data_IF_266677583933
#
_entry.id   IF_266677583933
#
_cell.length_a   1.000
_cell.length_b   1.000
_cell.length_c   1.000
_cell.angle_alpha   90.00
_cell.angle_beta   90.00
_cell.angle_gamma   90.00
#
_symmetry.space_group_name_H-M   'P 1'
#
loop_
_entity.id
_entity.type
_entity.pdbx_description
1 polymer ?
#
# COMPACT_ATOMS: atom_id res chain seq x y z
N UNK A 1 31.48 -44.88 63.98
CA UNK A 1 31.10 -43.29 63.87
C UNK A 1 31.62 -42.85 62.44
N UNK A 2 30.83 -43.25 61.58
CA UNK A 2 31.02 -42.41 59.94
C UNK A 2 29.67 -42.81 59.54
N UNK A 3 28.38 -42.07 59.22
CA UNK A 3 27.09 -41.78 58.79
C UNK A 3 27.40 -41.82 57.23
N UNK A 4 26.76 -42.10 56.54
CA UNK A 4 27.17 -41.94 54.59
C UNK A 4 25.67 -41.66 54.88
N UNK A 5 25.22 -40.45 54.67
CA UNK A 5 24.00 -40.35 54.03
C UNK A 5 23.17 -40.58 52.88
N UNK A 6 22.72 -41.10 52.88
CA UNK A 6 22.17 -41.57 51.26
C UNK A 6 20.85 -40.21 50.65
N UNK A 7 21.55 -39.52 49.53
CA UNK A 7 20.98 -38.25 49.23
C UNK A 7 20.13 -38.55 47.86
N UNK A 8 19.10 -38.92 47.74
CA UNK A 8 17.92 -39.21 46.80
C UNK A 8 18.06 -37.81 45.87
N UNK A 9 18.57 -38.10 44.27
CA UNK A 9 18.36 -36.99 43.92
C UNK A 9 17.17 -36.98 43.15
N UNK A 10 16.35 -36.61 43.30
CA UNK A 10 15.21 -35.63 42.47
C UNK A 10 15.25 -35.03 41.15
N UNK A 11 15.42 -35.88 39.91
CA UNK A 11 15.43 -35.43 38.80
C UNK A 11 14.40 -34.88 38.52
N UNK A 12 13.93 -33.48 38.40
CA UNK A 12 12.52 -32.79 37.42
C UNK A 12 12.91 -32.59 36.15
N UNK A 13 12.12 -33.50 35.42
CA UNK A 13 12.12 -33.66 34.14
C UNK A 13 11.05 -32.43 33.52
N UNK A 14 12.06 -31.24 33.20
CA UNK A 14 11.01 -29.94 32.02
C UNK A 14 10.62 -30.52 31.09
N UNK A 15 9.41 -31.32 30.89
CA UNK A 15 8.90 -31.17 29.10
C UNK A 15 8.59 -29.36 28.92
N UNK A 16 9.85 -29.32 27.86
CA UNK A 16 9.51 -27.76 27.05
C UNK A 16 8.44 -28.23 26.10
N UNK A 17 7.02 -27.98 26.18
CA UNK A 17 6.34 -27.85 24.96
C UNK A 17 6.71 -26.92 24.30
N UNK A 18 7.72 -27.24 22.91
CA UNK A 18 7.21 -26.36 21.67
C UNK A 18 6.31 -26.13 21.00
N UNK A 19 5.52 -25.24 21.29
CA UNK A 19 3.78 -25.33 20.67
C UNK A 19 4.90 -24.92 18.99
N UNK A 20 4.78 -26.06 18.31
CA UNK A 20 4.62 -24.85 16.68
C UNK A 20 3.71 -24.33 16.69
N UNK A 21 3.36 -23.03 16.50
CA UNK A 21 2.23 -22.34 15.41
C UNK A 21 3.02 -23.14 14.17
N UNK A 22 1.97 -23.70 13.69
CA UNK A 22 2.04 -24.05 12.13
C UNK A 22 1.22 -23.20 11.49
N UNK A 23 1.70 -21.83 11.24
CA UNK A 23 1.32 -20.67 10.34
C UNK A 23 1.12 -21.84 8.80
N UNK A 24 0.07 -21.93 8.55
CA UNK A 24 -1.31 -21.86 7.31
C UNK A 24 -0.02 -21.76 6.39
N UNK A 25 0.57 -22.66 5.20
CA UNK A 25 0.75 -21.61 4.12
C UNK A 25 0.09 -20.42 3.44
N UNK A 26 1.16 -19.08 3.34
CA UNK A 26 -0.18 -17.94 2.56
C UNK A 26 -0.18 -18.75 1.59
N UNK A 27 -1.40 -18.38 0.83
CA UNK A 27 -1.64 -18.77 -0.32
C UNK A 27 -1.90 -17.16 -1.10
N UNK A 28 -1.21 -16.79 -1.85
CA UNK A 28 -0.93 -15.52 -2.82
C UNK A 28 -1.29 -16.33 -3.90
N UNK A 29 -2.45 -15.87 -4.68
CA UNK A 29 -2.55 -16.24 -5.98
C UNK A 29 -2.43 -14.82 -6.85
N UNK A 30 -1.70 -15.37 -8.06
CA UNK A 30 -1.42 -14.10 -9.10
C UNK A 30 -2.19 -14.65 -10.23
N UNK A 31 -3.20 -13.71 -10.75
CA UNK A 31 -3.87 -13.64 -11.69
C UNK A 31 -3.33 -12.71 -12.42
N UNK A 32 -2.73 -13.48 -13.76
CA UNK A 32 -1.73 -13.51 -15.03
C UNK A 32 -2.75 -12.64 -15.86
N UNK A 33 -2.25 -11.90 -17.24
CA UNK A 33 -3.33 -11.38 -17.78
C UNK A 33 -3.33 -12.51 -18.72
N UNK A 34 -4.90 -12.53 -19.00
CA UNK A 34 -5.02 -13.78 -20.53
C UNK A 34 -5.05 -12.42 -21.51
N UNK A 35 -5.66 -11.41 -22.35
CA UNK A 35 -5.42 -11.06 -23.24
C UNK A 35 -4.17 -10.02 -23.28
N UNK A 36 -3.56 -10.48 -24.93
CA UNK A 36 -2.54 -9.87 -25.16
C UNK A 36 -2.97 -8.70 -25.78
N UNK A 37 -2.04 -7.62 -25.35
CA UNK A 37 -1.70 -6.01 -25.44
C UNK A 37 -0.56 -5.71 -25.80
N UNK A 38 -0.55 -4.61 -26.35
CA UNK A 38 0.98 -3.82 -26.76
C UNK A 38 0.80 -2.17 -25.61
N UNK A 39 -0.05 -2.31 -25.02
CA UNK A 39 0.01 -0.66 -24.92
C UNK A 39 0.44 -1.64 -22.80
N UNK A 40 1.00 -1.16 -21.83
CA UNK A 40 0.81 -1.19 -20.16
C UNK A 40 -0.81 -1.42 -20.49
N UNK A 41 -1.08 -2.70 -19.18
CA UNK A 41 -2.36 -2.69 -18.26
C UNK A 41 -1.97 -2.67 -17.01
N UNK A 42 -2.76 -1.79 -16.28
CA UNK A 42 -2.76 -1.70 -14.90
C UNK A 42 -3.71 -3.52 -14.70
N UNK A 43 -3.34 -3.58 -12.78
CA UNK A 43 -4.04 -4.40 -12.71
C UNK A 43 -5.74 -4.17 -12.87
N UNK A 44 -6.37 -2.74 -12.14
CA UNK A 44 -7.33 -2.63 -12.79
C UNK A 44 -8.20 -2.89 -14.46
N UNK A 45 -7.15 -2.58 -15.28
CA UNK A 45 -7.58 -3.10 -16.43
C UNK A 45 -7.39 -4.72 -16.89
N UNK A 46 -6.21 -5.15 -16.32
CA UNK A 46 -6.37 -6.83 -16.54
C UNK A 46 -7.51 -7.32 -15.87
N UNK A 47 -7.80 -6.82 -14.69
CA UNK A 47 -9.29 -7.36 -13.69
C UNK A 47 -10.26 -7.09 -14.62
N UNK A 48 -10.54 -5.81 -14.87
CA UNK A 48 -12.18 -5.79 -15.78
C UNK A 48 -12.37 -6.24 -16.99
N UNK A 49 -10.78 -6.34 -18.15
CA UNK A 49 -10.87 -7.10 -19.33
C UNK A 49 -10.90 -8.57 -19.45
N UNK A 50 -10.04 -9.24 -18.27
CA UNK A 50 -10.24 -10.41 -17.88
C UNK A 50 -10.50 -11.42 -17.21
N UNK A 51 -10.76 -10.87 -15.99
CA UNK A 51 -10.68 -11.46 -14.48
C UNK A 51 -12.28 -10.82 -13.95
N UNK A 52 -13.15 -10.14 -14.28
CA UNK A 52 -14.05 -9.64 -13.71
C UNK A 52 -15.15 -10.62 -12.87
N UNK A 53 -15.38 -11.76 -13.39
CA UNK A 53 -15.88 -12.89 -12.89
C UNK A 53 -15.14 -12.75 -11.12
N UNK A 54 -13.86 -12.96 -10.87
CA UNK A 54 -13.62 -13.28 -9.85
C UNK A 54 -14.57 -12.58 -8.65
N UNK A 55 -14.91 -11.20 -8.83
CA UNK A 55 -16.03 -10.43 -8.42
C UNK A 55 -17.62 -10.64 -7.90
N UNK A 56 -17.75 -11.62 -8.95
CA UNK A 56 -19.21 -12.04 -9.22
C UNK A 56 -19.94 -12.65 -7.50
N UNK A 57 -20.60 -12.23 -7.12
CA UNK A 57 -21.69 -12.68 -5.87
C UNK A 57 -21.01 -11.68 -4.57
N UNK A 58 -19.55 -11.09 -4.89
CA UNK A 58 -18.54 -10.92 -3.53
C UNK A 58 -19.31 -9.16 -3.44
N UNK A 59 -19.40 -9.41 -2.07
CA UNK A 59 -19.69 -7.98 -0.84
C UNK A 59 -17.78 -7.43 -0.79
N UNK A 60 -18.08 -6.01 -1.60
CA UNK A 60 -16.36 -5.89 -1.41
C UNK A 60 -15.99 -4.43 -1.24
N UNK A 61 -15.16 -4.47 -0.54
CA UNK A 61 -14.62 -2.86 0.16
C UNK A 61 -13.63 -2.65 -0.46
N UNK A 62 -13.40 -1.19 -1.05
CA UNK A 62 -12.49 -0.46 -2.03
C UNK A 62 -11.35 0.72 -1.26
N UNK A 63 -9.93 0.14 -1.04
CA UNK A 63 -8.96 1.15 -1.02
C UNK A 63 -8.54 1.59 -1.67
N UNK A 64 -8.90 2.68 -2.03
CA UNK A 64 -8.64 3.88 -3.61
C UNK A 64 -8.27 5.12 -2.76
N UNK A 65 -8.36 6.01 -4.15
CA UNK A 65 -8.88 7.43 -4.31
C UNK A 65 -8.64 7.93 -5.74
N UNK A 66 -8.79 9.57 -6.16
CA UNK A 66 -8.77 9.50 -7.50
C UNK A 66 -7.69 9.08 -8.51
N UNK A 67 -6.69 8.34 -7.96
CA UNK A 67 -5.75 7.35 -9.08
C UNK A 67 -6.36 6.11 -9.71
N UNK A 68 -7.39 5.94 -8.93
CA UNK A 68 -8.07 4.73 -8.97
C UNK A 68 -9.16 4.49 -10.45
N UNK A 69 -8.09 4.81 -11.29
CA UNK A 69 -8.64 4.99 -13.06
C UNK A 69 -7.99 4.31 -13.61
N UNK A 70 -8.98 3.38 -14.79
CA UNK A 70 -8.43 2.45 -15.54
C UNK A 70 -7.51 3.56 -16.70
N UNK A 71 -6.79 2.68 -17.62
CA UNK A 71 -6.16 3.36 -19.20
C UNK A 71 -7.53 4.15 -19.51
N UNK A 72 -7.93 4.38 -20.04
CA UNK A 72 -8.94 5.19 -20.34
C UNK A 72 -9.88 6.30 -19.62
N UNK A 73 -9.38 5.96 -17.98
CA UNK A 73 -9.81 7.39 -17.26
C UNK A 73 -11.19 7.32 -16.33
N UNK A 74 -11.66 5.89 -16.72
CA UNK A 74 -12.81 5.59 -15.92
C UNK A 74 -12.17 5.08 -14.55
N UNK A 75 -13.31 5.37 -13.82
CA UNK A 75 -12.72 5.16 -12.33
C UNK A 75 -13.40 3.82 -11.71
N UNK A 76 -12.53 3.58 -10.75
CA UNK A 76 -12.77 1.95 -10.26
C UNK A 76 -14.17 1.52 -9.73
N UNK A 77 -14.57 2.49 -8.80
CA UNK A 77 -15.78 2.43 -7.99
C UNK A 77 -17.13 2.92 -9.02
N UNK A 78 -16.68 3.60 -9.84
CA UNK A 78 -17.85 3.60 -10.87
C UNK A 78 -18.36 2.50 -11.50
N UNK A 79 -17.37 1.40 -12.01
CA UNK A 79 -17.45 0.12 -12.91
C UNK A 79 -18.08 -0.67 -11.80
N UNK A 80 -17.69 -0.53 -10.54
CA UNK A 80 -18.42 -1.93 -9.62
C UNK A 80 -19.45 -1.60 -9.27
N UNK A 81 -19.73 0.18 -9.10
CA UNK A 81 -21.16 0.41 -8.71
C UNK A 81 -22.21 0.03 -9.97
N UNK A 82 -21.90 0.05 -11.21
CA UNK A 82 -22.95 -0.54 -12.13
C UNK A 82 -22.52 -1.76 -12.32
N UNK A 83 -22.32 -2.63 -11.54
CA UNK A 83 -22.16 -4.29 -11.78
C UNK A 83 -23.22 -4.72 -11.10
N UNK A 84 -24.13 -5.33 -11.79
CA UNK A 84 -25.58 -5.69 -10.69
C UNK A 84 -24.97 -7.12 -10.02
N UNK A 85 -23.61 -7.66 -10.22
CA UNK A 85 -23.06 -8.88 -9.90
C UNK A 85 -21.82 -8.36 -8.54
N UNK A 86 -21.71 -7.31 -8.54
CA UNK A 86 -20.93 -7.11 -7.94
C UNK A 86 -21.64 -5.92 -6.23
N UNK A 87 -21.16 -6.40 -5.36
CA UNK A 87 -21.80 -5.38 -4.24
C UNK A 87 -20.88 -4.92 -3.65
N UNK A 88 -20.54 -3.46 -4.27
CA UNK A 88 -19.86 -2.14 -2.97
C UNK A 88 -20.15 -1.83 -2.54
N UNK A 89 -19.79 -2.04 -1.36
CA UNK A 89 -20.28 -2.00 0.17
C UNK A 89 -19.95 -0.64 0.73
N UNK A 90 -18.29 -0.60 0.60
CA UNK A 90 -17.34 0.71 1.53
C UNK A 90 -16.41 0.89 0.68
N UNK A 91 -16.26 2.40 0.52
CA UNK A 91 -14.99 2.59 -0.02
C UNK A 91 -14.11 3.46 1.11
N UNK A 92 -13.19 3.17 1.05
CA UNK A 92 -11.57 3.77 2.42
C UNK A 92 -10.39 4.16 1.47
N UNK A 93 -10.83 5.58 1.92
CA UNK A 93 -9.93 6.78 1.43
C UNK A 93 -8.88 7.19 1.90
N UNK A 94 -7.56 7.01 1.67
CA UNK A 94 -6.21 6.94 2.43
C UNK A 94 -5.99 8.53 2.73
N UNK A 95 -4.82 9.03 2.47
CA UNK A 95 -4.38 10.39 2.85
C UNK A 95 -3.95 10.88 1.89
N UNK A 96 -4.55 12.14 1.80
CA UNK A 96 -5.13 13.13 0.73
C UNK A 96 -6.67 13.14 0.39
N UNK A 97 -7.37 12.00 0.58
CA UNK A 97 -9.14 11.94 0.64
C UNK A 97 -9.40 11.08 -0.40
N UNK A 98 -10.37 11.15 -0.60
CA UNK A 98 -10.97 10.24 -2.18
C UNK A 98 -10.75 11.36 -3.55
N UNK A 99 -10.77 12.40 -3.32
CA UNK A 99 -10.64 13.40 -4.46
C UNK A 99 -9.03 13.93 -4.44
N UNK A 100 -8.31 13.52 -3.73
CA UNK A 100 -6.87 14.18 -3.89
C UNK A 100 -6.97 16.03 -3.25
N UNK A 101 -8.14 15.66 -2.32
CA UNK A 101 -8.71 17.25 -2.10
C UNK A 101 -7.97 17.78 -0.85
N UNK A 102 -7.46 17.17 0.15
CA UNK A 102 -6.45 17.08 1.25
C UNK A 102 -5.60 17.52 0.95
N UNK A 103 -5.05 18.47 1.87
CA UNK A 103 -3.52 18.66 2.12
C UNK A 103 -2.57 17.80 2.82
N UNK A 104 -1.23 17.67 2.55
CA UNK A 104 -0.80 16.45 4.21
C UNK A 104 -1.06 16.96 5.23
N UNK A 105 -1.56 15.98 5.69
CA UNK A 105 -1.97 16.12 7.20
C UNK A 105 -3.50 16.63 7.40
N UNK A 106 -4.09 16.98 6.10
CA UNK A 106 -6.09 17.29 6.33
C UNK A 106 -6.72 16.49 7.29
N UNK A 107 -7.80 16.22 7.78
CA UNK A 107 -8.94 15.16 7.86
C UNK A 107 -9.89 15.82 6.68
N UNK A 108 -10.61 14.56 6.19
CA UNK A 108 -11.98 14.67 5.29
C UNK A 108 -13.27 13.90 5.66
N UNK A 109 -14.29 14.61 5.62
CA UNK A 109 -15.45 13.63 5.95
C UNK A 109 -16.60 13.75 5.07
N UNK A 110 -16.92 12.24 4.56
CA UNK A 110 -17.98 12.17 3.73
C UNK A 110 -18.94 11.72 4.10
N UNK A 111 -20.01 12.61 3.41
CA UNK A 111 -21.48 12.71 3.62
C UNK A 111 -21.98 12.17 2.31
N UNK A 112 -22.24 10.74 1.82
CA UNK A 112 -22.57 10.44 0.89
C UNK A 112 -24.05 9.82 1.04
N UNK A 113 -25.51 10.96 0.95
CA UNK A 113 -26.11 10.59 0.56
C UNK A 113 -26.95 9.09 -0.14
N UNK A 114 -26.48 8.64 -1.20
CA UNK A 114 -26.25 8.04 -2.52
C UNK A 114 -24.83 7.25 -2.77
N UNK A 115 -25.02 6.11 -2.72
CA UNK A 115 -24.06 4.91 -3.15
C UNK A 115 -23.01 4.49 -2.01
N UNK A 116 -21.88 4.02 -2.10
CA UNK A 116 -21.43 3.64 -0.94
C UNK A 116 -20.73 4.52 0.05
N UNK A 117 -21.06 3.62 1.49
CA UNK A 117 -20.07 4.41 2.62
C UNK A 117 -18.95 5.04 2.44
N UNK A 118 -18.50 6.22 2.08
CA UNK A 118 -16.48 6.59 1.87
C UNK A 118 -16.14 6.56 3.66
N UNK A 119 -14.98 5.80 3.79
CA UNK A 119 -14.41 6.18 4.63
C UNK A 119 -12.87 6.65 5.15
N UNK A 120 -12.49 7.67 5.99
CA UNK A 120 -11.54 8.40 5.58
C UNK A 120 -10.37 7.27 6.48
N UNK A 121 -9.37 7.18 5.93
CA UNK A 121 -8.39 6.15 6.49
C UNK A 121 -7.11 6.98 6.71
N UNK A 122 -7.37 8.24 7.51
CA UNK A 122 -6.61 9.12 7.79
C UNK A 122 -6.75 9.90 9.40
N UNK A 123 -5.49 10.64 9.68
CA UNK A 123 -5.74 10.83 11.75
C UNK A 123 -5.39 9.89 12.16
N UNK A 124 -6.61 9.92 13.01
CA UNK A 124 -6.52 9.01 14.25
C UNK A 124 -7.14 7.56 13.85
N UNK A 125 -7.90 7.08 12.59
CA UNK A 125 -8.14 6.12 12.03
C UNK A 125 -7.47 5.68 10.62
N UNK A 126 -6.21 5.37 10.56
CA UNK A 126 -5.44 4.79 9.51
C UNK A 126 -5.37 3.56 9.25
N UNK A 127 -6.08 3.00 10.03
CA UNK A 127 -6.02 1.39 9.85
C UNK A 127 -8.06 1.13 10.08
N UNK A 128 -8.39 0.20 9.06
CA UNK A 128 -9.89 -0.03 8.91
C UNK A 128 -9.94 -0.67 10.19
N UNK A 129 -11.48 -0.38 11.37
CA UNK A 129 -11.67 -0.73 12.20
C UNK A 129 -12.23 -2.35 11.64
N UNK A 130 -12.49 -3.13 12.65
CA UNK A 130 -12.81 -4.75 12.47
C UNK A 130 -14.97 -4.55 12.44
N UNK A 131 -15.33 -3.46 12.61
CA UNK A 131 -16.84 -2.77 12.40
C UNK A 131 -17.20 -2.53 11.28
N UNK A 132 -16.05 -1.65 10.31
CA UNK A 132 -15.73 -1.29 9.39
C UNK A 132 -15.50 -2.40 7.97
N UNK A 133 -15.40 -3.87 8.03
CA UNK A 133 -14.78 -4.59 7.08
C UNK A 133 -15.79 -5.50 7.80
N UNK A 134 -16.65 -5.85 8.63
CA UNK A 134 -17.27 -7.13 8.93
C UNK A 134 -18.78 -7.44 7.96
N UNK A 135 -18.50 -8.77 7.35
CA UNK A 135 -19.22 -9.03 6.32
C UNK A 135 -18.69 -9.04 4.67
N UNK A 136 -17.67 -8.32 4.53
CA UNK A 136 -16.83 -8.14 3.41
C UNK A 136 -16.23 -9.56 2.92
N UNK A 137 -16.37 -9.95 1.58
CA UNK A 137 -15.77 -11.08 1.38
C UNK A 137 -14.49 -10.62 0.88
N UNK A 138 -14.57 -9.75 0.38
CA UNK A 138 -12.83 -9.52 -0.32
C UNK A 138 -12.54 -7.80 -0.37
N UNK A 139 -11.45 -7.71 0.07
CA UNK A 139 -10.64 -5.68 -0.07
C UNK A 139 -10.31 -5.80 -1.10
N UNK A 140 -10.51 -5.06 -1.91
CA UNK A 140 -9.82 -4.84 -3.23
C UNK A 140 -8.73 -3.31 -3.05
N UNK A 141 -7.65 -3.38 -3.12
CA UNK A 141 -6.68 -2.30 -2.93
C UNK A 141 -6.28 -1.83 -4.40
N UNK A 142 -6.63 -0.60 -4.77
CA UNK A 142 -6.38 0.41 -6.06
C UNK A 142 -5.97 1.33 -6.15
N UNK A 143 -4.67 1.86 -5.76
CA UNK A 143 -3.71 3.18 -5.41
C UNK A 143 -2.30 3.24 -6.19
N UNK A 144 -2.28 4.49 -6.79
CA UNK A 144 -0.61 4.49 -7.46
C UNK A 144 -0.20 5.25 -6.16
N UNK A 145 1.05 4.72 -6.45
CA UNK A 145 2.00 4.41 -5.59
C UNK A 145 2.79 5.37 -6.04
N UNK A 146 4.01 6.39 -5.40
CA UNK A 146 5.54 6.56 -6.18
C UNK A 146 6.95 6.19 -6.00
N UNK A 147 6.10 4.87 -5.00
CA UNK A 147 7.92 4.24 -4.75
C UNK A 147 8.93 4.26 -3.83
N UNK A 148 7.99 5.54 -2.76
CA UNK A 148 9.11 5.49 -2.09
C UNK A 148 8.51 5.52 -0.29
N UNK A 149 9.31 4.64 0.60
CA UNK A 149 8.92 4.29 1.61
C UNK A 149 7.71 5.14 2.88
N UNK A 150 8.09 6.23 2.64
CA UNK A 150 7.79 7.31 3.43
C UNK A 150 6.28 7.95 2.76
N UNK A 151 6.12 7.40 1.61
CA UNK A 151 4.88 7.55 0.70
C UNK A 151 3.51 7.09 1.17
N UNK A 152 2.48 7.16 2.44
CA UNK A 152 2.06 6.58 3.30
C UNK A 152 0.96 5.14 2.61
N UNK A 153 0.58 5.45 1.31
CA UNK A 153 -0.15 4.89 0.76
C UNK A 153 0.12 2.90 1.25
N UNK A 154 1.43 3.18 0.72
CA UNK A 154 1.54 1.21 1.59
C UNK A 154 1.42 0.99 2.84
N UNK A 155 1.65 2.14 3.54
CA UNK A 155 1.53 1.79 5.32
C UNK A 155 -0.12 1.74 5.40
N UNK A 156 -0.42 2.26 4.80
CA UNK A 156 -2.69 1.93 4.58
C UNK A 156 -2.70 0.22 3.79
N UNK A 157 -2.14 0.21 3.13
CA UNK A 157 -1.81 -1.07 2.35
C UNK A 157 -2.10 -2.48 3.87
N UNK A 158 -0.49 -1.94 3.85
CA UNK A 158 -0.31 -2.71 5.29
C UNK A 158 -1.28 -3.37 6.43
N UNK A 159 -1.53 -1.78 6.90
CA UNK A 159 -2.66 -2.17 7.78
C UNK A 159 -3.77 -2.52 6.94
N UNK A 160 -4.34 -2.69 6.33
CA UNK A 160 -5.38 -3.11 5.71
C UNK A 160 -5.30 -4.68 5.72
N UNK A 161 -4.25 -4.86 5.00
CA UNK A 161 -3.53 -6.69 5.23
C UNK A 161 -3.52 -6.62 6.22
N UNK A 162 -3.53 -6.03 7.46
CA UNK A 162 -3.59 -6.69 8.79
C UNK A 162 -4.81 -7.18 8.94
N UNK A 163 -5.89 -6.14 9.12
CA UNK A 163 -7.13 -6.26 9.48
C UNK A 163 -8.34 -6.81 8.59
N UNK A 164 -7.81 -7.28 7.20
CA UNK A 164 -8.17 -8.39 6.48
C UNK A 164 -8.05 -9.78 7.30
N UNK A 165 -6.80 -10.00 7.32
CA UNK A 165 -6.29 -10.87 7.56
C UNK A 165 -6.96 -11.54 9.15
N UNK A 166 -7.20 -11.00 9.95
CA UNK A 166 -7.71 -10.53 11.23
C UNK A 166 -9.37 -11.41 11.59
N UNK A 167 -9.52 -10.63 10.12
CA UNK A 167 -11.18 -11.54 9.97
C UNK A 167 -11.58 -11.94 8.52
N UNK A 168 -10.67 -12.87 8.41
CA UNK A 168 -10.57 -14.21 7.34
C UNK A 168 -11.02 -13.31 5.63
N UNK A 169 -10.48 -12.31 5.95
CA UNK A 169 -11.04 -11.53 4.52
C UNK A 169 -10.01 -11.63 3.48
N UNK A 170 -10.51 -11.54 2.62
CA UNK A 170 -8.97 -12.16 1.32
C UNK A 170 -8.74 -10.84 0.80
N UNK A 171 -7.48 -10.69 0.59
CA UNK A 171 -7.26 -8.90 -0.57
C UNK A 171 -7.00 -9.40 -1.74
N UNK A 172 -7.03 -8.49 -2.45
CA UNK A 172 -6.92 -8.65 -4.09
C UNK A 172 -6.29 -6.75 -4.26
N UNK A 173 -4.42 -6.89 -4.54
CA UNK A 173 -4.37 -5.67 -5.02
C UNK A 173 -4.11 -5.62 -6.53
N UNK A 174 -4.94 -4.58 -7.04
CA UNK A 174 -4.87 -4.20 -8.52
C UNK A 174 -3.50 -3.42 -8.79
N UNK A 175 -2.34 -4.43 -9.22
CA UNK A 175 -0.95 -3.75 -9.47
C UNK A 175 -1.27 -2.77 -10.15
N UNK A 176 0.18 -1.53 -9.49
CA UNK A 176 0.37 -0.41 -10.61
C UNK A 176 2.03 -0.45 -11.07
N UNK A 177 2.28 0.53 -11.98
CA UNK A 177 3.82 0.79 -12.22
C UNK A 177 4.21 1.67 -11.09
N UNK A 178 5.28 0.91 -10.60
CA UNK A 178 6.12 2.09 -9.78
C UNK A 178 6.53 3.30 -10.89
N UNK A 179 6.51 4.19 -10.13
CA UNK A 179 6.81 5.77 -11.54
C UNK A 179 8.31 5.34 -11.36
N UNK A 180 9.26 4.80 -10.39
CA UNK A 180 10.75 5.21 -10.29
C UNK A 180 11.08 3.85 -11.11
N UNK A 181 10.52 3.00 -11.29
CA UNK A 181 11.36 1.61 -12.24
C UNK A 181 11.27 0.84 -11.17
N UNK A 182 11.44 -0.26 -11.01
CA UNK A 182 12.32 -1.43 -10.53
C UNK A 182 13.36 -1.97 -10.59
N UNK A 183 14.15 -1.13 -11.31
CA UNK A 183 15.83 -2.01 -11.18
C UNK A 183 16.57 -0.85 -10.21
N UNK A 184 16.22 -0.01 -9.48
CA UNK A 184 17.10 0.83 -8.46
C UNK A 184 16.34 0.68 -7.41
N UNK A 185 17.24 0.18 -6.43
CA UNK A 185 17.11 0.37 -4.87
C UNK A 185 18.08 1.53 -4.06
N UNK A 186 17.69 2.27 -3.45
CA UNK A 186 18.21 3.48 -2.43
C UNK A 186 18.26 3.90 -1.37
N UNK A 187 19.13 4.29 -0.47
CA UNK A 187 18.16 4.45 0.50
C UNK A 187 18.59 3.26 1.80
N UNK A 188 18.59 3.19 3.14
CA UNK A 188 18.65 2.77 4.26
C UNK A 188 17.38 1.69 4.52
N UNK A 189 17.52 0.92 4.21
CA UNK A 189 16.82 -0.39 5.26
C UNK A 189 15.88 0.31 6.49
N UNK A 190 14.76 0.30 6.61
CA UNK A 190 14.14 0.72 7.91
C UNK A 190 14.60 -0.12 8.97
N UNK A 191 15.51 0.21 9.99
CA UNK A 191 15.26 -0.33 11.35
C UNK A 191 14.11 -0.23 12.13
N UNK A 192 13.40 -1.63 12.25
CA UNK A 192 12.19 -1.87 12.73
C UNK A 192 11.89 -1.20 14.29
N UNK A 193 12.75 -0.07 15.05
CA UNK A 193 12.73 0.60 16.17
C UNK A 193 12.20 1.57 15.45
N UNK A 194 12.62 1.91 14.56
CA UNK A 194 12.05 3.31 14.00
C UNK A 194 10.90 3.06 12.86
N UNK A 195 10.28 1.95 13.39
CA UNK A 195 8.61 2.12 12.29
C UNK A 195 7.47 3.12 12.90
N UNK A 196 7.05 3.11 11.97
CA UNK A 196 5.53 4.30 12.09
C UNK A 196 5.29 4.53 10.42
N UNK A 197 4.00 5.07 10.64
CA UNK A 197 3.00 5.22 9.40
C UNK A 197 3.82 5.92 8.36
N UNK A 198 4.45 6.50 8.45
CA UNK A 198 5.77 7.22 7.34
C UNK A 198 6.91 5.71 6.92
N UNK A 199 7.01 4.69 7.69
CA UNK A 199 7.78 3.62 7.75
C UNK A 199 7.27 2.40 7.96
N UNK A 200 6.08 1.74 7.26
CA UNK A 200 5.70 0.49 8.00
C UNK A 200 6.83 -0.99 7.59
N UNK A 201 7.06 -1.03 6.47
CA UNK A 201 7.61 -2.09 6.25
C UNK A 201 9.31 -1.78 6.15
N UNK A 202 9.88 -2.88 6.99
CA UNK A 202 11.36 -2.81 6.13
C UNK A 202 12.04 -3.18 5.13
N UNK A 203 12.30 -1.76 4.37
CA UNK A 203 12.77 -1.50 3.18
C UNK A 203 13.48 -0.75 2.68
N UNK A 204 14.21 -0.16 1.94
CA UNK A 204 14.84 0.80 1.29
C UNK A 204 14.50 2.03 0.97
N UNK A 205 14.59 3.21 1.05
CA UNK A 205 14.20 4.42 1.30
C UNK A 205 13.16 4.52 -0.38
N UNK A 206 14.26 4.49 -1.76
CA UNK A 206 13.72 4.00 -2.80
C UNK A 206 13.54 2.33 -2.80
N UNK A 207 12.41 1.61 -2.63
CA UNK A 207 11.95 0.30 -2.67
C UNK A 207 12.13 -0.82 -3.58
N UNK A 208 11.99 -0.07 -5.16
CA UNK A 208 11.99 -0.81 -6.45
C UNK A 208 11.03 -1.87 -6.41
N UNK A 209 9.81 -1.79 -6.03
CA UNK A 209 8.97 -2.81 -6.11
C UNK A 209 7.74 -2.21 -6.71
N UNK A 210 6.80 -3.06 -7.19
CA UNK A 210 5.44 -2.77 -7.61
C UNK A 210 4.49 -2.64 -6.00
N UNK A 211 3.07 -2.05 -6.01
CA UNK A 211 2.65 -2.93 -4.99
C UNK A 211 1.90 -4.08 -4.46
N UNK A 212 2.05 -5.09 -5.47
CA UNK A 212 1.79 -6.39 -5.55
C UNK A 212 2.88 -6.80 -5.24
N UNK A 213 4.31 -6.76 -5.91
CA UNK A 213 5.42 -7.23 -5.75
C UNK A 213 6.11 -7.17 -3.91
N UNK A 214 5.29 -5.95 -3.42
CA UNK A 214 5.67 -5.41 -2.27
C UNK A 214 4.53 -6.20 -1.17
N UNK A 215 3.17 -6.74 -1.53
CA UNK A 215 2.29 -7.23 -0.91
C UNK A 215 2.65 -8.92 -0.87
N UNK A 216 3.46 -9.40 -1.87
CA UNK A 216 4.28 -10.79 -2.05
C UNK A 216 5.13 -10.76 -0.70
N UNK A 217 6.05 -9.69 -1.01
CA UNK A 217 7.45 -10.01 0.13
C UNK A 217 6.75 -9.90 1.33
N UNK A 218 5.73 -8.53 1.74
CA UNK A 218 5.57 -8.79 3.03
C UNK A 218 4.72 -9.85 3.82
N UNK A 219 3.92 -10.68 2.67
CA UNK A 219 3.42 -11.83 3.57
C UNK A 219 4.25 -13.12 3.82
N UNK A 220 4.99 -13.13 2.81
CA UNK A 220 6.38 -14.17 2.75
C UNK A 220 7.72 -14.01 3.55
N UNK A 221 7.91 -12.59 4.07
CA UNK A 221 8.76 -12.59 4.71
C UNK A 221 8.55 -11.95 6.69
N UNK A 222 7.15 -12.09 6.77
CA UNK A 222 6.36 -11.83 8.28
C UNK A 222 6.58 -10.54 8.54
N UNK A 223 6.22 -9.36 7.05
CA UNK A 223 7.00 -8.36 7.90
C UNK A 223 5.40 -7.24 8.10
N UNK A 224 4.07 -8.33 8.03
CA UNK A 224 2.84 -7.91 8.75
C UNK A 224 3.05 -7.84 10.13
N UNK A 225 2.01 -7.25 11.12
CA UNK A 225 1.98 -7.44 12.67
C UNK A 225 1.20 -8.86 12.45
N UNK A 226 -0.02 -8.79 12.12
CA UNK A 226 -0.85 -10.40 11.82
C UNK A 226 -0.11 -11.27 11.01
N UNK A 227 -0.58 -12.34 10.68
CA UNK A 227 -0.70 -13.76 9.95
C UNK A 227 -1.07 -12.94 8.39
N UNK A 228 -0.40 -12.75 7.44
CA UNK A 228 -1.14 -12.25 6.15
C UNK A 228 -2.49 -13.28 5.66
N UNK A 229 -3.37 -12.41 4.93
CA UNK A 229 -4.60 -12.53 4.59
C UNK A 229 -4.38 -13.86 3.10
N UNK A 230 -5.44 -14.64 3.31
CA UNK A 230 -5.13 -14.91 1.20
C UNK A 230 -4.99 -13.74 0.54
N UNK A 231 -4.01 -13.66 -0.32
CA UNK A 231 -4.01 -12.46 -1.50
C UNK A 231 -3.94 -12.71 -2.70
N UNK A 232 -4.92 -12.03 -3.34
CA UNK A 232 -4.86 -12.09 -4.59
C UNK A 232 -3.93 -11.11 -5.50
N UNK A 233 -3.34 -11.04 -6.52
CA UNK A 233 -2.35 -10.31 -7.28
C UNK A 233 -2.91 -10.13 -8.32
N UNK A 234 -3.72 -9.24 -9.09
CA UNK A 234 -3.75 -8.72 -10.79
C UNK A 234 -2.78 -8.05 -10.94
N UNK A 235 -1.56 -8.79 -11.97
CA UNK A 235 -0.63 -8.52 -12.15
C UNK A 235 -0.66 -7.22 -13.64
N UNK A 236 0.09 -6.83 -13.68
CA UNK A 236 0.17 -5.83 -14.85
C UNK A 236 0.46 -6.63 -15.53
N UNK A 237 -0.45 -6.44 -17.32
CA UNK A 237 0.93 -6.50 -18.94
C UNK A 237 1.32 -5.45 -18.92
N UNK A 238 2.54 -5.95 -19.94
CA UNK A 238 3.31 -5.25 -20.42
C UNK A 238 4.28 -4.06 -19.41
N UNK A 239 4.14 -4.15 -18.10
CA UNK A 239 5.32 -3.24 -17.49
C UNK A 239 6.08 -3.87 -17.31
N UNK A 240 7.29 -3.08 -17.34
CA UNK A 240 8.82 -3.94 -17.47
C UNK A 240 9.36 -2.70 -16.35
N UNK A 241 10.55 -3.71 -15.18
CA UNK A 241 11.11 -3.03 -14.44
C UNK A 241 12.13 -1.82 -14.42
N UNK A 242 12.39 -1.71 -16.08
CA UNK A 242 13.57 -0.68 -16.78
C UNK A 242 12.43 0.51 -16.76
N UNK A 243 11.12 0.43 -16.95
CA UNK A 243 10.23 1.53 -17.26
C UNK A 243 10.22 2.70 -15.53
N UNK A 244 10.43 4.05 -16.33
CA UNK A 244 9.64 4.69 -15.52
C UNK A 244 7.79 5.10 -15.94
N UNK A 245 7.42 5.51 -15.15
CA UNK A 245 5.93 6.27 -15.14
C UNK A 245 5.40 6.97 -16.87
N UNK A 246 6.41 7.96 -17.45
CA UNK A 246 6.08 8.16 -18.79
C UNK A 246 6.56 7.24 -19.77
N UNK A 247 7.72 6.19 -19.66
CA UNK A 247 7.09 4.95 -20.45
C UNK A 247 6.23 3.83 -20.85
N UNK A 248 5.39 4.41 -19.78
CA UNK A 248 4.50 3.30 -19.80
C UNK A 248 2.90 3.91 -20.27
N UNK A 249 3.13 5.06 -20.97
CA UNK A 249 1.84 5.74 -21.81
C UNK A 249 0.65 5.67 -20.99
N UNK A 250 0.31 5.51 -19.84
CA UNK A 250 -0.62 5.48 -18.52
C UNK A 250 -0.59 7.16 -18.65
N UNK A 251 -1.82 7.99 -18.31
CA UNK A 251 -2.21 8.87 -17.74
C UNK A 251 -1.51 9.33 -16.56
N UNK A 252 -0.62 10.11 -15.59
CA UNK A 252 -0.43 10.88 -14.75
C UNK A 252 -1.66 11.44 -14.13
N UNK A 253 -2.21 10.26 -13.46
CA UNK A 253 -3.03 11.51 -12.33
C UNK A 253 -2.30 11.84 -10.95
N UNK A 254 -1.96 12.90 -10.38
CA UNK A 254 -1.09 13.54 -9.56
C UNK A 254 -1.69 12.80 -8.32
N UNK A 255 -0.99 11.60 -7.82
CA UNK A 255 -1.42 11.48 -6.50
C UNK A 255 -1.94 11.73 -5.25
N UNK A 256 -1.00 12.95 -5.31
CA UNK A 256 -1.26 13.62 -3.84
C UNK A 256 -0.66 15.62 -4.27
N UNK A 257 -1.42 16.56 -3.71
CA UNK A 257 -1.09 17.95 -3.95
C UNK A 257 0.00 18.03 -4.42
N UNK A 258 1.24 17.80 -3.54
CA UNK A 258 2.72 18.39 -3.45
C UNK A 258 3.75 17.13 -4.65
N UNK A 259 2.85 16.05 -5.27
CA UNK A 259 2.99 15.44 -6.33
C UNK A 259 2.61 15.59 -7.72
N UNK A 260 3.03 17.06 -8.12
CA UNK A 260 1.96 17.45 -9.12
C UNK A 260 2.36 16.54 -10.54
N UNK A 261 3.55 16.39 -10.82
CA UNK A 261 4.23 15.65 -12.25
C UNK A 261 5.39 14.50 -11.46
N UNK A 262 5.52 13.62 -12.48
CA UNK A 262 6.54 12.30 -12.86
C UNK A 262 8.05 13.32 -12.65
N UNK A 263 8.36 14.41 -12.44
CA UNK A 263 9.53 14.73 -12.34
C UNK A 263 9.82 14.86 -10.68
N UNK A 264 9.14 15.58 -9.91
CA UNK A 264 8.70 15.69 -8.85
C UNK A 264 8.41 14.06 -7.49
N UNK A 265 8.04 13.27 -8.56
CA UNK A 265 7.92 11.40 -8.18
C UNK A 265 9.35 11.28 -8.06
N UNK A 266 10.01 11.71 -9.13
CA UNK A 266 11.36 10.88 -9.05
C UNK A 266 12.51 11.60 -8.40
N UNK A 267 12.42 13.25 -7.33
CA UNK A 267 13.45 13.58 -6.85
C UNK A 267 12.48 13.41 -5.77
N UNK A 268 11.39 13.05 -5.52
CA UNK A 268 10.78 12.95 -3.81
C UNK A 268 11.65 12.57 -3.11
N UNK A 269 12.15 10.96 -3.50
CA UNK A 269 13.09 9.98 -2.49
C UNK A 269 14.37 11.23 -1.40
N UNK A 270 15.00 12.11 -2.74
CA UNK A 270 15.95 12.65 -2.00
C UNK A 270 15.52 13.96 -1.65
N UNK A 271 14.22 14.84 -1.48
CA UNK A 271 14.00 15.66 -1.55
C UNK A 271 12.57 15.74 -0.36
N UNK A 272 12.50 14.93 -0.18
CA UNK A 272 11.83 14.86 1.40
C UNK A 272 11.82 14.42 2.30
N UNK A 273 13.77 14.25 2.24
CA UNK A 273 14.77 14.32 2.76
C UNK A 273 14.22 16.07 4.26
N UNK A 274 14.27 16.76 3.39
CA UNK A 274 14.66 18.02 3.91
C UNK A 274 12.95 18.82 4.67
N UNK A 275 12.09 17.40 4.72
CA UNK A 275 11.11 17.83 5.81
C UNK A 275 11.18 17.36 7.21
N UNK A 276 12.79 16.22 7.26
CA UNK A 276 13.13 16.82 8.45
C UNK A 276 13.86 17.54 9.20
N UNK A 277 14.40 18.31 8.42
CA UNK A 277 14.72 19.99 8.41
C UNK A 277 13.89 21.22 8.89
N UNK A 278 14.53 22.25 9.27
CA UNK A 278 13.99 23.41 8.85
C UNK A 278 13.86 24.56 7.65
N UNK A 279 14.69 23.26 6.48
CA UNK A 279 14.58 24.12 5.57
C UNK A 279 13.15 23.38 4.75
N UNK A 280 12.61 24.91 4.33
CA UNK A 280 11.39 24.55 2.98
C UNK A 280 11.65 23.35 1.70
N UNK A 281 11.12 22.61 1.65
CA UNK A 281 11.60 21.81 0.14
C UNK A 281 10.27 22.00 -0.48
N UNK A 282 10.02 23.43 -0.46
CA UNK A 282 9.48 24.61 -1.64
C UNK A 282 7.76 24.30 -2.08
N UNK A 283 6.81 23.42 -0.65
CA UNK A 283 5.86 23.17 -0.34
C UNK A 283 5.30 24.84 -0.86
N UNK A 284 3.99 25.37 -1.00
CA UNK A 284 3.66 26.39 -1.02
C UNK A 284 3.49 27.32 -2.27
N UNK A 285 4.91 26.30 -3.28
CA UNK A 285 4.85 27.45 -4.35
C UNK A 285 4.24 26.22 -5.50
N UNK A 286 4.56 26.89 -7.01
CA UNK A 286 4.35 26.01 -7.96
C UNK A 286 5.20 25.19 -8.13
N UNK A 287 6.38 24.74 -7.55
CA UNK A 287 7.40 23.99 -7.92
C UNK A 287 8.08 22.65 -6.50
N UNK A 288 7.23 22.33 -6.04
CA UNK A 288 7.17 21.60 -4.79
C UNK A 288 7.69 20.78 -4.65
N UNK A 289 9.12 20.29 -4.32
CA UNK A 289 10.29 19.69 -4.25
C UNK A 289 11.46 19.70 -4.70
N UNK A 290 11.09 20.63 -6.39
CA UNK A 290 11.83 21.00 -6.99
C UNK A 290 12.94 22.48 -6.41
N UNK A 291 12.81 23.21 -5.28
CA UNK A 291 13.46 24.12 -4.39
C UNK A 291 13.88 23.64 -3.34
N UNK A 292 14.63 24.02 -2.63
CA UNK A 292 15.41 24.01 -1.17
C UNK A 292 15.31 25.62 -0.82
N UNK A 293 15.10 26.29 0.30
CA UNK A 293 15.57 27.65 0.51
C UNK A 293 14.83 27.85 2.43
N UNK A 294 15.92 28.17 3.08
CA UNK A 294 15.20 29.25 4.36
C UNK A 294 15.76 30.52 4.72
N UNK A 295 15.05 31.47 5.12
CA UNK A 295 14.91 32.83 4.73
C UNK A 295 16.85 33.33 5.50
N UNK A 296 17.64 32.30 6.21
CA UNK A 296 18.43 32.46 6.81
C UNK A 296 20.13 31.58 5.72
N UNK A 297 19.01 31.07 4.48
CA UNK A 297 20.54 30.59 3.23
C UNK A 297 21.02 31.58 2.45
N UNK A 298 22.43 31.94 2.21
CA UNK A 298 22.40 32.83 1.28
C UNK A 298 23.02 31.85 -0.14
N UNK A 299 21.91 32.74 -0.75
CA UNK A 299 21.78 32.03 -2.37
C UNK A 299 22.94 33.19 -3.28
N UNK A 300 23.75 33.80 -2.94
CA UNK A 300 24.55 34.55 -3.38
C UNK A 300 25.82 33.31 -4.13
N UNK A 301 26.06 32.58 -5.33
CA UNK A 301 26.48 31.82 -5.81
C UNK A 301 27.84 32.34 -6.04
N UNK A 302 28.81 32.17 -4.97
CA UNK A 302 30.42 32.74 -5.32
C UNK A 302 30.69 32.39 -6.39
#
# INVERSE_FOLDING_TARGET
MRISTIVTLNIFLFVIVFAKTTYGATTVSILEPIKKDKTVRTGLDVLIEDHLNYLDGKKIGLVTNHSGITRNGVKNYTIFQKSTQIELSVIFAPEHGFYGEASAGAKVEYQNKTGPNIISLYGRNRRPTQDMVEGLDLIIYDIQDIGVRFYTYISTLAMTMEVAAENNINVMILDRPNPLGGEIIEGATLDPNYKSFIGYYPIPTRYGLTVGELSYMACNNNWLSSSPPELIIVKMDNWKRSMYYDDTKLSWVKPSPNIPDIETAIIYPGMCLYEATNISEGRGTNQPFKLIGAPWMDTAIS
#
